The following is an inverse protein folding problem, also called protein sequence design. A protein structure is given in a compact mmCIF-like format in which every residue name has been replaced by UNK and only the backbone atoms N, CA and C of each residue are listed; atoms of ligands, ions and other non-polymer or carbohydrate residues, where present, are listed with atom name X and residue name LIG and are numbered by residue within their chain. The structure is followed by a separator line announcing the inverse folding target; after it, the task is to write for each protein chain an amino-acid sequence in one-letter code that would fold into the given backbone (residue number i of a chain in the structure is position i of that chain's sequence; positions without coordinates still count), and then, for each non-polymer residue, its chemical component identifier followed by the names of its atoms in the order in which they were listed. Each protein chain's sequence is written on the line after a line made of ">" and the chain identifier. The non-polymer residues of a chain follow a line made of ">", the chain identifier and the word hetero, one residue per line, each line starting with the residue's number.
data_IF_618771467389
#
_entry.id   IF_618771467389
#
_cell.length_a   1.000
_cell.length_b   1.000
_cell.length_c   1.000
_cell.angle_alpha   90.00
_cell.angle_beta   90.00
_cell.angle_gamma   90.00
#
_symmetry.space_group_name_H-M   'P 1'
#
loop_
_entity.id
_entity.type
_entity.pdbx_description
1 polymer ?
2 non-polymer ?
3 non-polymer ?
4 water ?
#
# COMPACT_ATOMS: atom_id res chain seq x y z
N UNK A 1 6.16 10.14 -18.58
CA UNK A 1 6.77 11.40 -18.17
C UNK A 1 6.68 11.47 -16.66
N UNK A 2 7.63 12.15 -16.06
CA UNK A 2 7.54 12.50 -14.66
C UNK A 2 7.93 11.36 -13.77
N UNK A 3 7.81 11.64 -12.46
CA UNK A 3 8.08 10.69 -11.42
C UNK A 3 6.96 9.71 -11.22
N UNK A 4 7.15 8.77 -10.27
CA UNK A 4 6.07 7.87 -9.89
C UNK A 4 4.97 8.68 -9.16
N UNK A 5 3.70 8.49 -9.55
CA UNK A 5 2.56 9.21 -8.95
C UNK A 5 1.48 8.28 -8.44
N UNK A 6 0.53 8.75 -7.61
CA UNK A 6 -0.63 7.89 -7.29
C UNK A 6 -1.42 7.40 -8.50
N UNK A 7 -1.63 8.28 -9.50
CA UNK A 7 -2.31 7.88 -10.77
C UNK A 7 -1.66 6.69 -11.48
N UNK A 8 -0.34 6.73 -11.67
CA UNK A 8 0.42 5.62 -12.28
C UNK A 8 0.35 4.35 -11.43
N UNK A 9 0.28 4.51 -10.11
CA UNK A 9 0.16 3.34 -9.20
C UNK A 9 -1.19 2.67 -9.38
N UNK A 10 -2.21 3.48 -9.62
CA UNK A 10 -3.57 3.00 -9.74
C UNK A 10 -3.76 2.26 -11.09
N UNK A 11 -3.06 2.77 -12.09
CA UNK A 11 -3.11 2.25 -13.45
C UNK A 11 -2.42 0.88 -13.58
N UNK A 12 -1.45 0.60 -12.72
CA UNK A 12 -0.74 -0.68 -12.74
C UNK A 12 -1.61 -1.74 -12.10
N UNK A 13 -1.73 -2.89 -12.77
CA UNK A 13 -2.68 -3.92 -12.44
C UNK A 13 -1.88 -5.15 -11.99
N UNK A 14 -2.41 -5.88 -11.00
CA UNK A 14 -1.95 -7.26 -10.77
C UNK A 14 -2.01 -8.04 -12.10
N UNK A 15 -1.05 -8.89 -12.33
CA UNK A 15 -0.99 -9.63 -13.61
C UNK A 15 -0.23 -8.96 -14.75
N UNK A 16 0.17 -7.69 -14.63
CA UNK A 16 1.02 -7.02 -15.65
C UNK A 16 2.44 -7.53 -15.65
N UNK A 17 3.15 -7.48 -16.77
CA UNK A 17 4.57 -7.92 -16.79
C UNK A 17 5.48 -6.74 -16.39
N UNK A 18 6.75 -6.99 -16.12
CA UNK A 18 7.75 -5.94 -15.88
C UNK A 18 7.78 -4.90 -16.99
N UNK A 19 7.74 -5.29 -18.28
CA UNK A 19 7.75 -4.28 -19.37
C UNK A 19 6.60 -3.28 -19.22
N UNK A 20 5.42 -3.80 -18.93
CA UNK A 20 4.23 -2.97 -18.81
C UNK A 20 4.32 -2.00 -17.61
N UNK A 21 4.82 -2.52 -16.49
CA UNK A 21 5.03 -1.71 -15.27
C UNK A 21 6.02 -0.59 -15.54
N UNK A 22 7.14 -0.90 -16.25
CA UNK A 22 8.20 0.07 -16.48
C UNK A 22 7.76 1.11 -17.49
N UNK A 23 7.00 0.67 -18.48
CA UNK A 23 6.35 1.58 -19.45
C UNK A 23 5.43 2.64 -18.79
N UNK A 24 4.64 2.23 -17.80
CA UNK A 24 3.71 3.11 -17.13
C UNK A 24 4.42 4.02 -16.11
N UNK A 25 5.32 3.43 -15.31
CA UNK A 25 5.92 4.14 -14.22
C UNK A 25 6.98 5.10 -14.69
N UNK A 26 7.66 4.76 -15.80
CA UNK A 26 8.80 5.49 -16.25
C UNK A 26 10.10 4.86 -15.72
N UNK A 27 10.84 4.21 -16.62
CA UNK A 27 11.96 3.37 -16.20
C UNK A 27 13.01 4.14 -15.43
N UNK A 28 13.17 5.46 -15.71
CA UNK A 28 14.19 6.26 -14.96
C UNK A 28 13.85 6.41 -13.47
N UNK A 29 12.64 6.03 -13.09
CA UNK A 29 12.22 6.24 -11.70
C UNK A 29 12.51 4.99 -10.81
N UNK A 30 12.99 3.91 -11.44
CA UNK A 30 12.83 2.60 -10.85
C UNK A 30 14.13 1.85 -10.88
N UNK A 31 14.25 0.92 -9.93
CA UNK A 31 15.48 0.13 -9.79
C UNK A 31 15.10 -1.27 -9.31
N UNK A 32 16.02 -2.22 -9.45
CA UNK A 32 15.85 -3.54 -8.91
C UNK A 32 17.20 -3.97 -8.34
N UNK A 33 17.29 -5.21 -7.83
CA UNK A 33 18.56 -5.73 -7.29
C UNK A 33 18.80 -5.27 -5.85
N UNK A 34 20.02 -5.48 -5.37
CA UNK A 34 20.34 -5.20 -3.96
C UNK A 34 19.28 -5.75 -3.02
N UNK A 35 18.94 -5.02 -1.99
CA UNK A 35 17.92 -5.42 -1.05
C UNK A 35 16.57 -5.69 -1.65
N UNK A 36 16.27 -5.23 -2.88
CA UNK A 36 14.92 -5.44 -3.43
C UNK A 36 14.82 -6.82 -4.04
N UNK A 37 15.94 -7.54 -4.19
CA UNK A 37 15.85 -8.79 -4.92
C UNK A 37 15.35 -8.56 -6.34
N UNK A 38 14.28 -9.26 -6.73
CA UNK A 38 13.75 -9.09 -8.07
C UNK A 38 12.56 -8.13 -8.14
N UNK A 39 12.24 -7.50 -7.02
CA UNK A 39 11.13 -6.59 -6.97
C UNK A 39 11.56 -5.30 -7.62
N UNK A 40 10.61 -4.53 -8.14
CA UNK A 40 10.92 -3.24 -8.70
C UNK A 40 10.46 -2.09 -7.78
N UNK A 41 11.35 -1.14 -7.52
CA UNK A 41 11.08 -0.09 -6.56
C UNK A 41 11.09 1.19 -7.38
N UNK A 42 10.03 1.99 -7.30
CA UNK A 42 9.93 3.24 -8.12
C UNK A 42 9.70 4.47 -7.26
N UNK A 43 10.47 5.51 -7.49
CA UNK A 43 10.41 6.69 -6.65
C UNK A 43 9.46 7.80 -7.20
N UNK A 44 8.71 8.43 -6.29
CA UNK A 44 7.85 9.61 -6.55
C UNK A 44 8.57 10.86 -6.08
N UNK A 45 7.82 11.84 -5.58
CA UNK A 45 8.39 13.15 -5.16
C UNK A 45 9.29 12.97 -3.90
N UNK A 46 10.25 13.89 -3.68
CA UNK A 46 11.05 13.84 -2.45
C UNK A 46 10.11 14.00 -1.22
N UNK A 47 10.52 13.46 -0.07
CA UNK A 47 9.69 13.28 1.13
C UNK A 47 10.60 13.06 2.35
N UNK A 48 11.17 14.15 2.87
CA UNK A 48 12.03 14.12 4.07
C UNK A 48 13.24 13.23 3.90
N UNK A 49 13.29 12.14 4.69
CA UNK A 49 14.33 11.11 4.55
C UNK A 49 14.62 10.66 3.10
N UNK A 50 13.54 10.46 2.34
CA UNK A 50 13.62 9.67 1.13
C UNK A 50 12.62 10.30 0.14
N UNK A 51 11.71 9.47 -0.36
CA UNK A 51 10.80 9.85 -1.45
C UNK A 51 9.53 9.09 -1.20
N UNK A 52 8.38 9.53 -1.74
CA UNK A 52 7.25 8.64 -1.87
C UNK A 52 7.76 7.53 -2.76
N UNK A 53 7.06 6.40 -2.84
CA UNK A 53 7.59 5.30 -3.69
C UNK A 53 6.58 4.18 -3.78
N UNK A 54 6.84 3.29 -4.71
CA UNK A 54 6.04 2.11 -4.84
C UNK A 54 7.05 1.00 -5.03
N UNK A 55 6.67 -0.18 -4.59
CA UNK A 55 7.47 -1.40 -4.80
C UNK A 55 6.48 -2.43 -5.39
N UNK A 56 6.87 -3.04 -6.51
CA UNK A 56 6.07 -4.06 -7.16
C UNK A 56 6.80 -5.38 -7.09
N UNK A 57 6.13 -6.45 -6.68
CA UNK A 57 6.78 -7.78 -6.64
C UNK A 57 6.20 -8.59 -7.79
N UNK A 58 6.92 -9.63 -8.24
CA UNK A 58 6.47 -10.44 -9.38
C UNK A 58 6.52 -11.92 -9.08
N UNK A 59 5.70 -12.70 -9.78
CA UNK A 59 5.65 -14.16 -9.52
C UNK A 59 7.04 -14.87 -9.61
N UNK A 60 7.96 -14.27 -10.36
CA UNK A 60 9.28 -14.82 -10.66
C UNK A 60 10.12 -13.77 -11.36
N UNK A 61 11.41 -14.06 -11.55
CA UNK A 61 12.28 -13.16 -12.26
C UNK A 61 12.10 -13.34 -13.77
N UNK A 62 11.18 -14.18 -14.24
CA UNK A 62 11.10 -14.43 -15.72
C UNK A 62 10.54 -13.22 -16.49
N UNK A 63 10.78 -13.12 -17.81
CA UNK A 63 10.27 -11.97 -18.60
C UNK A 63 8.75 -11.90 -18.62
N UNK A 64 8.10 -13.04 -18.70
CA UNK A 64 6.65 -13.09 -18.61
C UNK A 64 6.02 -13.17 -17.20
N UNK A 65 6.81 -12.97 -16.14
CA UNK A 65 6.27 -13.02 -14.74
C UNK A 65 5.20 -11.91 -14.54
N UNK A 66 4.33 -12.08 -13.54
CA UNK A 66 3.21 -11.21 -13.31
C UNK A 66 3.31 -10.51 -11.96
N UNK A 67 2.81 -9.30 -11.94
CA UNK A 67 2.73 -8.51 -10.68
C UNK A 67 1.83 -9.26 -9.73
N UNK A 68 2.42 -9.61 -8.59
CA UNK A 68 1.67 -10.26 -7.55
C UNK A 68 1.60 -9.49 -6.27
N UNK A 69 2.24 -8.33 -6.21
CA UNK A 69 2.37 -7.57 -4.97
C UNK A 69 2.43 -6.09 -5.29
N UNK A 70 1.65 -5.25 -4.61
CA UNK A 70 1.79 -3.80 -4.78
C UNK A 70 1.86 -3.16 -3.43
N UNK A 71 2.84 -2.28 -3.22
CA UNK A 71 3.02 -1.55 -1.94
C UNK A 71 3.34 -0.11 -2.30
N UNK A 72 3.01 0.80 -1.39
CA UNK A 72 3.27 2.22 -1.61
C UNK A 72 3.30 2.96 -0.33
N UNK A 73 4.16 3.98 -0.31
CA UNK A 73 4.09 5.01 0.72
C UNK A 73 4.09 6.41 0.15
N UNK A 74 3.09 7.19 0.55
CA UNK A 74 2.98 8.64 0.29
C UNK A 74 2.60 8.92 -1.14
N UNK A 75 2.14 7.92 -1.86
CA UNK A 75 1.65 8.21 -3.17
C UNK A 75 0.15 8.51 -3.17
N UNK A 76 -0.62 7.80 -2.34
CA UNK A 76 -2.06 8.00 -2.16
C UNK A 76 -2.30 8.59 -0.79
N UNK A 77 -3.17 9.60 -0.71
CA UNK A 77 -3.44 10.34 0.55
C UNK A 77 -4.76 9.83 1.08
N UNK A 78 -4.96 9.77 2.42
CA UNK A 78 -6.33 9.40 2.76
C UNK A 78 -7.22 10.59 2.40
N UNK A 79 -8.42 10.26 1.93
CA UNK A 79 -9.34 11.28 1.43
C UNK A 79 -10.07 12.12 2.51
N UNK A 80 -10.39 11.52 3.66
CA UNK A 80 -11.08 12.17 4.79
C UNK A 80 -10.69 11.45 6.11
N UNK A 81 -9.53 11.76 6.68
CA UNK A 81 -9.19 10.93 7.82
C UNK A 81 -9.90 11.34 9.11
N UNK A 82 -10.61 10.37 9.72
CA UNK A 82 -11.37 10.55 10.96
C UNK A 82 -11.05 9.52 12.05
N UNK A 83 -10.01 8.71 11.88
CA UNK A 83 -9.68 7.71 12.88
C UNK A 83 -9.48 8.29 14.30
N UNK A 84 -10.02 7.63 15.33
CA UNK A 84 -9.69 8.01 16.69
C UNK A 84 -9.19 6.81 17.46
N UNK A 85 -8.76 6.98 18.71
CA UNK A 85 -8.38 5.78 19.47
C UNK A 85 -9.63 4.93 19.73
N UNK A 86 -10.77 5.58 19.95
CA UNK A 86 -12.06 4.92 20.20
C UNK A 86 -12.43 3.96 19.08
N UNK A 87 -12.41 4.46 17.84
CA UNK A 87 -12.66 3.61 16.66
C UNK A 87 -11.68 2.48 16.52
N UNK A 88 -10.39 2.77 16.70
CA UNK A 88 -9.37 1.72 16.69
C UNK A 88 -9.70 0.61 17.67
N UNK A 89 -10.15 0.98 18.88
CA UNK A 89 -10.44 0.00 19.89
C UNK A 89 -11.70 -0.77 19.62
N UNK A 90 -12.63 -0.21 18.84
CA UNK A 90 -13.80 -1.01 18.50
C UNK A 90 -13.62 -1.96 17.28
N UNK A 91 -12.50 -1.86 16.59
CA UNK A 91 -12.09 -2.85 15.57
C UNK A 91 -11.56 -4.11 16.24
N UNK A 92 -11.99 -5.29 15.75
CA UNK A 92 -11.60 -6.55 16.36
C UNK A 92 -11.04 -7.58 15.41
N UNK A 93 -10.09 -8.36 15.92
CA UNK A 93 -9.53 -9.48 15.20
C UNK A 93 -10.68 -10.36 14.84
N UNK A 94 -10.77 -10.71 13.56
CA UNK A 94 -11.87 -11.50 13.10
C UNK A 94 -12.90 -10.77 12.30
N UNK A 95 -12.93 -9.43 12.31
CA UNK A 95 -13.83 -8.71 11.43
C UNK A 95 -13.38 -8.76 9.95
N UNK A 96 -14.37 -8.67 9.07
CA UNK A 96 -14.16 -8.60 7.65
C UNK A 96 -13.69 -7.18 7.30
N UNK A 97 -13.16 -7.02 6.10
CA UNK A 97 -12.67 -5.74 5.65
C UNK A 97 -13.79 -4.71 5.64
N UNK A 98 -14.98 -5.16 5.27
CA UNK A 98 -16.15 -4.30 5.18
C UNK A 98 -16.64 -3.77 6.54
N UNK A 99 -16.67 -4.62 7.57
CA UNK A 99 -17.00 -4.14 8.92
C UNK A 99 -15.93 -3.23 9.51
N UNK A 100 -14.68 -3.41 9.11
CA UNK A 100 -13.60 -2.57 9.65
C UNK A 100 -13.72 -1.16 9.10
N UNK A 101 -13.98 -1.03 7.78
CA UNK A 101 -14.04 0.29 7.14
C UNK A 101 -15.27 1.08 7.61
N UNK A 102 -16.36 0.36 7.79
CA UNK A 102 -17.56 0.93 8.39
C UNK A 102 -17.24 1.50 9.78
N UNK A 103 -16.38 0.83 10.55
CA UNK A 103 -16.03 1.26 11.90
C UNK A 103 -15.13 2.50 11.86
N UNK A 104 -14.10 2.49 11.01
CA UNK A 104 -13.04 3.53 11.03
C UNK A 104 -13.26 4.63 9.99
N UNK A 105 -14.19 4.44 9.07
CA UNK A 105 -14.50 5.44 8.07
C UNK A 105 -13.82 5.12 6.74
N UNK A 106 -14.60 5.29 5.67
CA UNK A 106 -14.21 4.95 4.31
C UNK A 106 -13.01 5.71 3.87
N UNK A 107 -12.86 6.91 4.39
CA UNK A 107 -11.84 7.85 3.92
C UNK A 107 -10.62 8.00 4.82
N UNK A 108 -10.45 7.10 5.81
CA UNK A 108 -9.31 7.19 6.75
C UNK A 108 -8.09 6.39 6.38
N UNK A 109 -8.26 5.41 5.49
CA UNK A 109 -7.21 4.41 5.20
C UNK A 109 -6.86 4.40 3.73
N UNK A 110 -5.58 4.15 3.48
CA UNK A 110 -5.06 3.86 2.13
C UNK A 110 -4.46 2.43 2.19
N UNK A 111 -4.26 1.83 1.02
CA UNK A 111 -3.62 0.51 0.92
C UNK A 111 -2.15 0.69 0.93
N UNK A 112 -1.55 0.03 1.93
CA UNK A 112 -0.16 0.07 2.14
C UNK A 112 0.45 -1.06 1.28
N UNK A 113 -0.01 -2.31 1.48
CA UNK A 113 0.55 -3.43 0.79
C UNK A 113 -0.52 -4.44 0.40
N UNK A 114 -0.44 -5.06 -0.79
CA UNK A 114 -1.43 -6.07 -1.20
C UNK A 114 -0.69 -7.13 -2.02
N UNK A 115 -0.82 -8.38 -1.62
CA UNK A 115 0.06 -9.45 -2.09
C UNK A 115 -0.83 -10.68 -2.31
N UNK A 116 -0.73 -11.30 -3.48
CA UNK A 116 -1.39 -12.59 -3.74
C UNK A 116 -0.34 -13.67 -3.88
N UNK A 117 -0.17 -14.50 -2.85
CA UNK A 117 0.87 -15.52 -2.89
C UNK A 117 0.68 -16.56 -3.93
N UNK A 118 -0.55 -16.77 -4.41
CA UNK A 118 -0.79 -17.85 -5.38
C UNK A 118 -1.42 -17.25 -6.63
N UNK A 119 -1.10 -15.99 -6.89
CA UNK A 119 -1.60 -15.27 -8.02
C UNK A 119 -1.66 -16.20 -9.27
N UNK A 120 -2.76 -16.17 -10.08
CA UNK A 120 -3.99 -15.38 -10.03
C UNK A 120 -5.01 -15.81 -8.96
N UNK A 121 -4.74 -16.89 -8.26
CA UNK A 121 -5.65 -17.32 -7.23
C UNK A 121 -5.67 -16.26 -6.13
N UNK A 122 -6.84 -16.09 -5.51
CA UNK A 122 -7.00 -15.20 -4.38
C UNK A 122 -6.81 -15.85 -3.02
N UNK A 123 -6.42 -17.14 -2.96
CA UNK A 123 -6.18 -17.80 -1.69
C UNK A 123 -4.98 -17.19 -0.99
N UNK A 124 -5.11 -16.84 0.29
CA UNK A 124 -3.95 -16.40 1.04
C UNK A 124 -3.63 -14.94 0.85
N UNK A 125 -4.49 -14.20 0.16
CA UNK A 125 -4.30 -12.77 -0.10
C UNK A 125 -4.08 -12.03 1.20
N UNK A 126 -3.01 -11.23 1.23
CA UNK A 126 -2.67 -10.46 2.43
C UNK A 126 -2.77 -9.00 2.07
N UNK A 127 -3.50 -8.25 2.90
CA UNK A 127 -3.74 -6.86 2.69
C UNK A 127 -3.36 -6.11 3.96
N UNK A 128 -2.56 -5.04 3.83
CA UNK A 128 -2.28 -4.09 4.95
C UNK A 128 -2.80 -2.69 4.67
N UNK A 129 -3.49 -2.08 5.63
CA UNK A 129 -4.00 -0.71 5.43
C UNK A 129 -3.27 0.15 6.40
N UNK A 130 -3.08 1.41 6.04
CA UNK A 130 -2.47 2.36 6.94
C UNK A 130 -3.54 3.43 7.03
N UNK A 131 -3.93 3.79 8.24
CA UNK A 131 -5.08 4.62 8.49
C UNK A 131 -4.63 5.75 9.38
N UNK A 132 -5.24 6.91 9.21
CA UNK A 132 -4.75 8.13 9.85
C UNK A 132 -5.86 8.93 10.60
N UNK A 133 -5.49 9.61 11.69
CA UNK A 133 -6.36 10.63 12.27
C UNK A 133 -6.20 11.92 11.47
N UNK A 134 -6.93 12.97 11.90
CA UNK A 134 -7.16 14.19 11.07
C UNK A 134 -5.90 14.90 10.57
N UNK A 135 -4.83 14.92 11.36
CA UNK A 135 -3.58 15.48 10.84
C UNK A 135 -2.45 14.44 10.83
N UNK A 136 -2.80 13.15 10.93
CA UNK A 136 -1.81 12.08 11.00
C UNK A 136 -1.05 11.82 9.72
N UNK A 137 -1.60 12.23 8.58
CA UNK A 137 -0.94 11.92 7.31
C UNK A 137 0.01 13.04 6.88
N UNK A 138 1.21 12.64 6.50
CA UNK A 138 2.10 13.56 5.82
C UNK A 138 2.59 12.96 4.52
N UNK A 139 2.44 13.72 3.43
CA UNK A 139 3.05 13.39 2.13
C UNK A 139 4.55 13.80 2.05
N UNK A 140 5.06 14.45 3.11
CA UNK A 140 6.47 14.90 3.19
C UNK A 140 7.29 14.40 4.41
N UNK A 141 6.72 14.45 5.61
CA UNK A 141 7.44 14.06 6.84
C UNK A 141 6.92 12.85 7.62
N UNK A 142 7.42 12.73 8.86
CA UNK A 142 6.93 11.81 9.91
C UNK A 142 5.40 11.87 10.05
N UNK A 143 4.79 10.73 10.37
CA UNK A 143 3.32 10.67 10.56
C UNK A 143 2.98 11.16 11.96
N UNK A 144 1.71 11.47 12.21
CA UNK A 144 1.30 12.15 13.46
C UNK A 144 0.11 11.52 14.20
N UNK A 145 -0.09 10.22 14.00
CA UNK A 145 -1.33 9.57 14.44
C UNK A 145 -1.83 8.58 13.38
N UNK A 146 -1.44 7.32 13.52
CA UNK A 146 -1.81 6.34 12.54
C UNK A 146 -1.99 4.93 13.12
N UNK A 147 -2.67 4.08 12.35
CA UNK A 147 -2.71 2.65 12.60
C UNK A 147 -2.33 1.87 11.35
N UNK A 148 -1.88 0.63 11.57
CA UNK A 148 -1.77 -0.35 10.53
C UNK A 148 -2.76 -1.49 10.85
N UNK A 149 -3.48 -1.93 9.83
CA UNK A 149 -4.40 -3.05 9.93
C UNK A 149 -4.00 -4.12 8.91
N UNK A 150 -3.85 -5.36 9.40
CA UNK A 150 -3.41 -6.54 8.63
C UNK A 150 -4.56 -7.54 8.46
N UNK A 151 -4.89 -7.88 7.23
CA UNK A 151 -5.98 -8.83 6.89
C UNK A 151 -5.31 -9.98 6.15
N UNK A 152 -5.80 -11.18 6.36
CA UNK A 152 -5.46 -12.32 5.48
C UNK A 152 -6.75 -12.96 5.08
N UNK A 153 -6.90 -13.31 3.80
CA UNK A 153 -8.14 -13.86 3.32
C UNK A 153 -9.36 -13.00 3.75
N UNK A 154 -9.21 -11.68 3.73
CA UNK A 154 -10.35 -10.79 3.94
C UNK A 154 -10.75 -10.46 5.39
N UNK A 155 -10.06 -11.09 6.32
CA UNK A 155 -10.42 -11.05 7.76
C UNK A 155 -9.29 -10.38 8.56
N UNK A 156 -9.62 -9.41 9.42
CA UNK A 156 -8.61 -8.77 10.26
C UNK A 156 -7.86 -9.73 11.18
N UNK A 157 -6.53 -9.71 11.04
CA UNK A 157 -5.68 -10.53 11.90
C UNK A 157 -4.92 -9.71 12.91
N UNK A 158 -4.67 -8.45 12.65
CA UNK A 158 -3.86 -7.74 13.62
C UNK A 158 -3.99 -6.26 13.43
N UNK A 159 -3.70 -5.53 14.46
CA UNK A 159 -3.80 -4.09 14.48
C UNK A 159 -2.74 -3.47 15.38
N UNK A 160 -2.27 -2.30 15.00
CA UNK A 160 -1.33 -1.58 15.82
C UNK A 160 -1.51 -0.11 15.51
N UNK A 161 -1.39 0.70 16.56
CA UNK A 161 -1.43 2.14 16.40
C UNK A 161 -0.27 2.88 17.14
N UNK A 162 -0.06 4.11 16.72
CA UNK A 162 0.94 5.00 17.25
C UNK A 162 0.24 6.37 17.37
N UNK A 163 0.21 6.92 18.59
CA UNK A 163 -0.20 8.31 18.86
C UNK A 163 -1.67 8.68 18.70
N UNK A 164 -2.57 7.70 18.75
CA UNK A 164 -3.98 8.00 18.60
C UNK A 164 -4.51 8.41 19.97
N UNK A 165 -5.46 9.33 20.00
CA UNK A 165 -6.14 9.66 21.25
C UNK A 165 -7.64 9.59 20.99
X LIG B 1 10.77 -9.66 0.40
X LIG C 1 -4.97 -3.36 -8.93
X LIG C 1 -4.90 -4.56 -9.79
X LIG C 1 -5.92 -3.50 -7.83
X LIG C 1 -3.78 -2.99 -8.29
X LIG C 1 -5.13 -2.14 -9.69
#
# INVERSE_FOLDING_TARGET
>A
AGVMTGAKFTQIQFGMTRQQVLDIAGAENCETGGSFGDSIHCRGHAAGDYYAYATFGFTSAAADAKVDSKSQEKLLAPSAPTLTLAKFNQVTVGMTRAQVLATVGQGSCTTWSEYYPAYPSTAGVTLSLSCFDVDGYSSTGFYRGSAHLWFTDGVLQGKRQWDLV
>B hetero
1 NH4 N
>C hetero
1 SO4 S O1 O2 O3 O4
#
